data_IF_532047438124
#
_entry.id   IF_532047438124
#
_cell.length_a   1.000
_cell.length_b   1.000
_cell.length_c   1.000
_cell.angle_alpha   90.00
_cell.angle_beta   90.00
_cell.angle_gamma   90.00
#
_symmetry.space_group_name_H-M   'P 1'
#
loop_
_entity.id
_entity.type
_entity.pdbx_description
1 polymer ?
#
# COMPACT_ATOMS: atom_id res chain seq x y z
N UNK A 1 -12.83 -2.38 -15.58
CA UNK A 1 -12.34 -1.84 -14.65
C UNK A 1 -11.57 -2.23 -13.70
N UNK A 2 -12.45 -3.73 -13.70
CA UNK A 2 -11.22 -4.58 -12.00
C UNK A 2 -10.20 -4.76 -12.26
N UNK A 3 -9.37 -4.64 -13.00
CA UNK A 3 -7.98 -5.11 -13.52
C UNK A 3 -7.31 -4.26 -12.74
N UNK A 4 -7.86 -3.21 -13.68
CA UNK A 4 -6.97 -1.65 -12.92
C UNK A 4 -7.65 -1.21 -11.60
N UNK A 5 -8.37 -1.55 -11.11
CA UNK A 5 -8.02 -1.46 -9.56
C UNK A 5 -7.18 -2.12 -9.20
N UNK A 6 -6.90 -3.33 -9.09
CA UNK A 6 -6.01 -4.06 -8.76
C UNK A 6 -4.92 -4.41 -9.48
N UNK A 7 -4.28 -3.02 -9.84
CA UNK A 7 -2.98 -3.28 -10.81
C UNK A 7 -1.75 -3.63 -10.15
N UNK A 8 -1.83 -2.95 -8.66
CA UNK A 8 -1.00 -3.32 -7.86
C UNK A 8 -0.87 -4.50 -7.75
N UNK A 9 -1.66 -5.56 -7.15
CA UNK A 9 -1.59 -7.00 -7.19
C UNK A 9 -1.15 -7.68 -7.63
N UNK A 10 -0.78 -7.00 -8.94
CA UNK A 10 -0.29 -7.57 -10.43
C UNK A 10 0.67 -7.51 -10.49
N UNK A 11 1.31 -6.06 -10.24
CA UNK A 11 2.66 -5.73 -10.06
C UNK A 11 3.33 -6.78 -8.68
N UNK A 12 2.42 -6.79 -7.45
CA UNK A 12 3.15 -7.63 -6.49
C UNK A 12 3.53 -8.99 -6.70
N UNK A 13 2.72 -9.35 -7.58
CA UNK A 13 3.12 -10.68 -8.11
C UNK A 13 4.08 -10.73 -8.96
N UNK A 14 4.22 -9.92 -10.34
CA UNK A 14 5.92 -9.26 -10.88
C UNK A 14 7.10 -9.44 -10.35
N UNK A 15 6.09 -8.41 -9.09
CA UNK A 15 7.80 -8.37 -7.98
C UNK A 15 8.13 -9.60 -7.72
N UNK A 16 7.54 -10.72 -6.97
CA UNK A 16 7.90 -11.76 -6.72
C UNK A 16 8.75 -12.77 -7.93
N UNK A 17 8.47 -12.36 -8.86
CA UNK A 17 9.43 -13.43 -9.85
C UNK A 17 10.70 -12.64 -10.12
N UNK A 18 10.55 -11.11 -9.97
CA UNK A 18 11.82 -10.25 -10.06
C UNK A 18 12.46 -10.47 -8.87
N UNK A 19 12.11 -11.14 -7.34
CA UNK A 19 12.74 -11.42 -6.19
C UNK A 19 13.41 -13.01 -6.50
N UNK A 20 12.74 -13.58 -6.87
CA UNK A 20 13.12 -14.58 -7.08
C UNK A 20 14.06 -15.16 -8.32
N UNK A 21 13.92 -14.23 -9.37
CA UNK A 21 15.12 -14.53 -10.39
C UNK A 21 16.02 -13.54 -9.90
N UNK A 22 15.98 -12.51 -9.42
CA UNK A 22 17.15 -11.61 -8.81
C UNK A 22 17.84 -12.04 -7.63
N UNK A 23 17.59 -13.25 -7.04
CA UNK A 23 17.89 -13.56 -5.58
C UNK A 23 18.00 -12.42 -4.80
N UNK A 24 16.80 -12.04 -4.56
CA UNK A 24 16.49 -10.73 -3.37
C UNK A 24 16.02 -11.05 -2.16
N UNK A 25 16.01 -10.25 -1.14
CA UNK A 25 15.46 -11.00 -0.14
C UNK A 25 14.13 -11.09 0.45
N UNK A 26 13.46 -12.67 0.18
CA UNK A 26 12.02 -12.89 0.04
C UNK A 26 11.41 -12.99 0.77
N UNK A 27 12.06 -12.73 2.35
CA UNK A 27 11.69 -11.79 3.14
C UNK A 27 10.78 -10.67 3.44
N UNK A 28 11.44 -9.66 2.85
CA UNK A 28 11.42 -8.32 2.52
C UNK A 28 10.09 -8.13 1.63
N UNK A 29 10.02 -8.83 0.20
CA UNK A 29 8.92 -8.97 -0.54
C UNK A 29 7.43 -9.73 0.33
N UNK A 30 8.10 -10.84 1.44
CA UNK A 30 6.86 -11.27 2.34
C UNK A 30 5.90 -10.02 3.37
N UNK A 31 7.25 -9.70 3.63
CA UNK A 31 6.80 -8.84 5.15
C UNK A 31 5.73 -7.49 4.46
N UNK A 32 6.79 -6.96 2.81
CA UNK A 32 5.85 -5.53 2.57
C UNK A 32 4.29 -6.36 2.08
N UNK A 33 4.34 -7.71 1.23
CA UNK A 33 3.21 -8.34 0.90
C UNK A 33 1.87 -8.08 1.53
N UNK A 34 2.21 -8.49 2.97
CA UNK A 34 1.49 -8.27 4.26
C UNK A 34 1.22 -7.21 4.47
N UNK A 35 2.20 -6.21 4.76
CA UNK A 35 2.12 -4.51 5.14
C UNK A 35 0.85 -3.99 4.11
N UNK A 36 1.22 -4.17 2.87
CA UNK A 36 0.55 -3.12 1.20
C UNK A 36 -0.84 -3.54 1.35
N UNK A 37 -0.86 -4.83 1.68
CA UNK A 37 -2.18 -5.31 1.55
C UNK A 37 -3.24 -5.23 2.82
N UNK A 38 -3.04 -5.10 4.30
CA UNK A 38 -3.14 -4.89 5.23
C UNK A 38 -3.69 -3.09 4.96
N UNK A 39 -2.85 -2.62 5.06
CA UNK A 39 -2.49 -1.26 4.58
C UNK A 39 -3.61 -0.75 3.25
N UNK A 40 -3.96 -1.64 2.42
CA UNK A 40 -5.05 -0.81 1.48
C UNK A 40 -6.39 -1.40 2.24
N UNK A 41 -5.91 -2.62 2.73
CA UNK A 41 -8.16 -2.93 3.88
C UNK A 41 -8.35 -1.87 4.66
N UNK A 42 -7.23 -1.36 5.38
CA UNK A 42 -7.73 -0.28 6.59
C UNK A 42 -8.01 0.97 5.65
N UNK A 43 -7.11 1.44 4.64
CA UNK A 43 -7.79 2.81 3.58
C UNK A 43 -9.33 2.27 3.00
N UNK A 44 -9.57 1.48 2.58
CA UNK A 44 -10.97 1.12 1.85
C UNK A 44 -11.90 0.68 2.98
N UNK A 45 -11.48 0.40 3.99
CA UNK A 45 -12.51 0.71 5.38
C UNK A 45 -12.81 2.10 6.20
N UNK A 46 -11.69 2.74 5.68
CA UNK A 46 -11.89 4.23 6.41
C UNK A 46 -12.61 5.15 5.44
N UNK A 47 -12.40 4.74 3.82
CA UNK A 47 -13.08 5.27 2.86
C UNK A 47 -14.38 4.97 3.08
N UNK A 48 -15.10 3.52 3.38
CA UNK A 48 -16.22 3.20 3.48
C UNK A 48 -17.10 4.14 5.05
N UNK A 49 -16.17 4.27 5.99
CA UNK A 49 -16.55 5.01 6.89
C UNK A 49 -16.98 6.63 6.56
N UNK A 50 -16.10 6.95 5.81
CA UNK A 50 -16.24 8.30 5.40
C UNK A 50 -17.35 8.77 4.87
N UNK A 51 -17.54 7.58 3.82
CA UNK A 51 -18.88 8.05 3.05
C UNK A 51 -20.31 7.39 3.77
N UNK A 52 -20.02 6.85 4.75
CA UNK A 52 -21.60 6.78 5.44
C UNK A 52 -21.54 7.90 6.98
N UNK A 53 -20.90 8.73 6.89
CA UNK A 53 -20.17 9.37 8.19
C UNK A 53 -21.39 10.73 7.57
N UNK A 54 -22.11 11.21 8.36
CA UNK A 54 -23.30 12.31 8.53
C UNK A 54 -22.58 13.82 8.56
N UNK A 55 -21.94 14.05 9.87
CA UNK A 55 -21.29 14.77 10.33
C UNK A 55 -19.47 15.40 9.36
N UNK A 56 -19.55 16.30 8.69
CA UNK A 56 -18.86 16.96 7.84
C UNK A 56 -17.57 16.91 8.80
N UNK A 57 -17.49 16.59 10.36
CA UNK A 57 -15.95 17.09 10.82
C UNK A 57 -15.39 15.39 11.22
N UNK A 58 -16.57 14.39 11.38
CA UNK A 58 -15.84 12.97 11.19
C UNK A 58 -15.65 12.89 9.88
N UNK A 59 -16.56 13.03 8.48
CA UNK A 59 -15.84 13.12 7.56
C UNK A 59 -14.13 13.69 7.15
N UNK A 60 -13.53 14.69 7.73
CA UNK A 60 -12.64 15.44 7.64
C UNK A 60 -11.50 14.51 8.37
N UNK A 61 -11.73 14.02 10.02
CA UNK A 61 -11.10 13.75 10.85
C UNK A 61 -10.94 12.26 9.89
N UNK A 62 -11.91 11.35 9.40
CA UNK A 62 -11.48 10.45 8.75
C UNK A 62 -10.33 10.31 7.73
N UNK A 63 -10.65 11.32 6.46
CA UNK A 63 -9.92 11.55 5.42
C UNK A 63 -8.55 11.82 5.64
N UNK A 64 -8.50 13.31 7.05
CA UNK A 64 -7.17 13.41 7.00
C UNK A 64 -6.28 12.41 8.05
N UNK A 65 -7.27 12.11 9.16
CA UNK A 65 -6.62 11.15 10.25
C UNK A 65 -5.49 9.75 9.10
N UNK A 66 -6.87 9.19 8.25
CA UNK A 66 -6.67 8.13 7.21
C UNK A 66 -5.58 8.28 6.38
N UNK A 67 -5.34 9.51 6.05
CA UNK A 67 -4.11 9.86 5.04
C UNK A 67 -3.08 9.88 5.65
N UNK A 68 -2.71 10.22 7.30
CA UNK A 68 -1.56 10.83 7.68
C UNK A 68 -1.67 9.35 8.06
N UNK A 69 -2.15 8.58 8.82
CA UNK A 69 -1.98 7.43 9.43
C UNK A 69 -1.42 6.26 8.41
N UNK A 70 -1.90 5.96 7.24
CA UNK A 70 -1.08 5.58 6.00
C UNK A 70 0.28 5.56 5.79
N UNK A 71 0.54 6.69 5.60
CA UNK A 71 2.02 7.41 5.60
C UNK A 71 3.04 6.72 7.04
N UNK A 72 2.48 6.78 8.31
CA UNK A 72 3.14 6.44 9.06
C UNK A 72 3.08 4.78 9.39
N UNK A 73 2.05 4.13 8.65
CA UNK A 73 1.78 2.52 8.74
C UNK A 73 2.64 2.24 8.10
N UNK A 74 3.14 3.10 6.82
CA UNK A 74 4.13 2.53 5.57
C UNK A 74 5.46 2.62 6.38
N UNK A 75 5.81 3.79 6.84
CA UNK A 75 6.99 4.28 7.38
C UNK A 75 7.28 3.13 8.60
N UNK A 76 6.65 2.82 9.39
CA UNK A 76 6.47 2.09 10.52
C UNK A 76 7.08 0.57 10.18
N UNK A 77 5.96 -0.29 9.04
CA UNK A 77 6.22 -1.26 8.27
C UNK A 77 7.72 -1.68 7.87
N UNK A 78 7.76 -0.53 7.28
CA UNK A 78 9.92 -0.49 6.52
C UNK A 78 10.70 -0.95 7.89
N UNK A 79 10.83 -0.03 8.48
CA UNK A 79 11.63 0.02 10.18
C UNK A 79 11.59 -1.30 10.46
N UNK A 80 9.73 -1.63 10.81
CA UNK A 80 9.88 -3.12 11.53
C UNK A 80 10.38 -4.52 10.91
N UNK A 81 10.32 -4.38 9.57
CA UNK A 81 10.97 -5.12 8.60
C UNK A 81 12.71 -5.19 8.83
N UNK A 82 13.08 -3.93 8.24
CA UNK A 82 14.67 -3.73 8.44
C UNK A 82 15.06 -4.16 9.84
N UNK A 83 14.06 -3.76 10.84
CA UNK A 83 14.63 -4.51 12.19
C UNK A 83 14.75 -5.66 12.65
N UNK A 84 14.11 -6.47 11.87
CA UNK A 84 13.30 -7.87 12.23
C UNK A 84 14.06 -8.99 11.55
N UNK A 85 14.02 -8.79 10.21
CA UNK A 85 14.49 -9.06 8.71
C UNK A 85 16.42 -8.95 8.74
N UNK A 86 16.37 -7.55 8.89
CA UNK A 86 17.71 -6.99 8.13
C UNK A 86 17.70 -6.15 7.32
N UNK A 87 18.89 -5.51 7.17
CA UNK A 87 18.80 -4.02 6.48
C UNK A 87 18.42 -4.14 4.81
N UNK A 88 18.62 -5.00 4.46
CA UNK A 88 18.55 -5.61 2.98
C UNK A 88 17.13 -6.22 2.66
N UNK A 89 16.71 -6.71 3.90
CA UNK A 89 15.28 -6.94 3.47
C UNK A 89 14.28 -5.50 3.63
N UNK A 90 14.84 -5.00 4.44
CA UNK A 90 13.68 -3.20 4.97
C UNK A 90 14.06 -2.52 3.76
N UNK A 91 15.15 -2.75 3.42
CA UNK A 91 15.40 -1.72 1.71
C UNK A 91 14.74 -2.29 0.78
N UNK A 92 15.28 -3.50 0.24
CA UNK A 92 14.00 -4.18 -0.55
C UNK A 92 12.71 -4.29 -0.25
N UNK A 93 12.16 -4.31 0.93
CA UNK A 93 10.46 -4.18 0.97
C UNK A 93 10.47 -2.81 1.19
N UNK A 94 10.77 -1.47 1.10
CA UNK A 94 10.44 0.07 1.00
C UNK A 94 10.79 0.50 -0.58
N UNK A 95 11.73 -0.23 -1.25
CA UNK A 95 11.45 -0.25 -2.74
C UNK A 95 10.18 -1.00 -2.97
N UNK A 96 10.05 -2.34 -2.90
CA UNK A 96 8.89 -2.88 -3.48
C UNK A 96 7.37 -2.07 -2.59
N UNK A 97 7.56 -1.30 -1.42
CA UNK A 97 6.29 -0.74 -1.24
C UNK A 97 6.02 0.59 -1.97
N UNK A 98 7.36 1.14 -2.12
CA UNK A 98 7.06 2.72 -3.22
C UNK A 98 6.71 2.64 -4.50
N UNK A 99 6.98 1.00 -5.43
CA UNK A 99 6.67 0.74 -6.79
C UNK A 99 4.81 0.26 -6.78
N UNK A 100 4.42 -0.10 -5.36
CA UNK A 100 3.11 -0.73 -5.35
C UNK A 100 2.52 1.06 -4.88
N UNK A 101 2.79 1.62 -3.76
CA UNK A 101 2.01 2.70 -3.73
C UNK A 101 2.32 3.78 -5.33
N UNK A 102 3.30 3.87 -5.80
CA UNK A 102 3.26 4.69 -7.31
C UNK A 102 2.05 4.10 -8.24
N UNK A 103 1.81 2.67 -8.26
CA UNK A 103 0.99 1.98 -8.88
C UNK A 103 -0.26 2.20 -9.03
N UNK A 104 -0.83 1.86 -7.34
CA UNK A 104 -2.06 2.46 -7.04
C UNK A 104 -2.18 3.41 -6.60
N UNK A 105 -1.76 4.48 -6.18
CA UNK A 105 -2.00 5.99 -6.82
C UNK A 105 -2.01 6.05 -8.13
N UNK A 106 -1.42 6.28 -9.62
CA UNK A 106 -1.89 6.71 -10.35
C UNK A 106 -2.90 5.56 -10.71
N UNK A 107 -3.30 4.68 -10.61
CA UNK A 107 -4.97 3.70 -11.12
C UNK A 107 -5.61 4.15 -10.51
N UNK A 108 -5.63 5.05 -8.71
CA UNK A 108 -6.96 5.72 -8.51
C UNK A 108 -7.24 7.10 -9.04
N UNK A 109 -5.55 7.35 -9.59
CA UNK A 109 -6.08 8.92 -10.58
C UNK A 109 -6.81 8.99 -11.77
N UNK A 110 -6.46 7.38 -12.80
CA UNK A 110 -7.12 7.25 -13.72
C UNK A 110 -8.36 7.09 -13.34
N UNK A 111 -8.98 6.29 -12.30
CA UNK A 111 -10.30 5.64 -12.07
C UNK A 111 -11.07 7.13 -11.46
N UNK A 112 -10.45 8.22 -11.07
CA UNK A 112 -11.18 9.03 -11.02
C UNK A 112 -11.50 10.26 -11.67
N UNK A 113 -10.39 10.26 -12.93
CA UNK A 113 -10.49 11.00 -13.80
C UNK A 113 -11.63 10.34 -15.14
N UNK A 114 -11.74 9.31 -15.55
CA UNK A 114 -12.37 8.65 -16.07
C UNK A 114 -14.18 8.49 -15.46
N UNK A 115 -14.05 8.78 -14.10
CA UNK A 115 -15.72 9.04 -13.35
C UNK A 115 -15.82 10.03 -13.91
N UNK A 116 -15.48 11.24 -13.81
CA UNK A 116 -15.80 12.72 -13.79
C UNK A 116 -16.35 13.05 -14.93
#
# INVERSE_FOLDING_TARGET
>A
MVVIRHLDLVVLALALIVFVLGGLPLVGWAAASVAWVVQRLIGDALQKRAEAAEDPRAVVGLVAGGSMGRAWLTALAVLAIGLVAGEDAGLAAALLILVLFTTYFTSRLILRGVAA
#
